data_IF_048295736721
#
_entry.id   IF_048295736721
#
_cell.length_a   1.000
_cell.length_b   1.000
_cell.length_c   1.000
_cell.angle_alpha   90.00
_cell.angle_beta   90.00
_cell.angle_gamma   90.00
#
_symmetry.space_group_name_H-M   'P 1'
#
loop_
_entity.id
_entity.type
_entity.pdbx_description
1 polymer ?
#
# COMPACT_ATOMS: atom_id res chain seq x y z
N UNK A 1 19.14 -0.55 8.70
CA UNK A 1 18.23 -0.53 8.19
C UNK A 1 17.66 -1.23 7.31
N UNK A 2 18.31 -2.03 6.87
CA UNK A 2 18.11 -3.03 5.71
C UNK A 2 16.91 -4.48 6.50
N UNK A 3 17.41 -4.69 7.56
CA UNK A 3 16.77 -5.65 8.39
C UNK A 3 15.67 -5.19 8.69
N UNK A 4 15.17 -4.10 8.71
CA UNK A 4 14.06 -3.90 9.70
C UNK A 4 12.92 -4.07 8.21
N UNK A 5 13.49 -3.37 7.19
CA UNK A 5 12.69 -3.01 5.45
C UNK A 5 12.88 -5.07 5.28
N UNK A 6 13.20 -5.28 5.55
CA UNK A 6 13.27 -6.94 5.05
C UNK A 6 11.73 -8.06 6.13
N UNK A 7 12.11 -7.39 7.13
CA UNK A 7 10.93 -7.69 8.22
C UNK A 7 9.60 -7.33 7.36
N UNK A 8 10.03 -5.98 7.52
CA UNK A 8 8.53 -5.44 7.19
C UNK A 8 7.53 -6.17 5.65
N UNK A 9 8.19 -6.11 4.76
CA UNK A 9 8.32 -6.63 3.78
C UNK A 9 7.63 -8.43 3.72
N UNK A 10 8.59 -8.85 4.65
CA UNK A 10 7.79 -10.19 4.66
C UNK A 10 6.30 -10.14 5.16
N UNK A 11 6.05 -9.35 6.65
CA UNK A 11 4.90 -8.93 6.62
C UNK A 11 3.81 -8.69 5.66
N UNK A 12 3.98 -7.77 4.86
CA UNK A 12 3.67 -6.79 4.00
C UNK A 12 2.88 -7.95 3.12
N UNK A 13 3.78 -8.65 2.19
CA UNK A 13 3.34 -9.96 1.58
C UNK A 13 2.49 -10.78 2.30
N UNK A 14 2.76 -11.10 3.59
CA UNK A 14 1.80 -12.13 3.84
C UNK A 14 0.27 -11.83 4.16
N UNK A 15 0.60 -10.23 4.40
CA UNK A 15 -0.64 -9.49 4.39
C UNK A 15 -1.54 -9.99 3.11
N UNK A 16 -0.57 -9.22 2.31
CA UNK A 16 -1.35 -9.07 0.87
C UNK A 16 -1.96 -10.43 0.14
N UNK A 17 -0.84 -11.71 0.25
CA UNK A 17 -1.51 -12.62 0.33
C UNK A 17 -2.48 -13.50 1.18
N UNK A 18 -2.95 -12.90 2.07
CA UNK A 18 -3.64 -13.45 2.69
C UNK A 18 -5.03 -12.79 2.47
N UNK A 19 -5.23 -11.46 2.19
CA UNK A 19 -6.24 -10.86 1.65
C UNK A 19 -6.82 -11.30 0.51
N UNK A 20 -6.03 -11.46 -0.41
CA UNK A 20 -6.31 -12.02 -2.00
C UNK A 20 -6.71 -13.26 -1.45
N UNK A 21 -6.46 -14.02 -0.78
CA UNK A 21 -7.20 -15.35 -0.43
C UNK A 21 -8.15 -15.51 -0.39
N UNK A 22 -8.30 -14.71 0.79
CA UNK A 22 -9.65 -14.53 1.51
C UNK A 22 -11.05 -13.75 0.84
N UNK A 23 -10.63 -13.11 0.39
CA UNK A 23 -11.25 -12.13 -0.68
C UNK A 23 -11.94 -13.36 -1.98
N UNK A 24 -10.91 -13.98 -2.70
CA UNK A 24 -11.34 -15.58 -3.19
C UNK A 24 -12.44 -15.99 -2.76
N UNK A 25 -11.63 -16.56 -1.54
CA UNK A 25 -12.72 -18.18 -1.17
C UNK A 25 -14.17 -17.03 -0.58
N UNK A 26 -13.78 -15.54 0.45
CA UNK A 26 -15.40 -15.15 0.06
C UNK A 26 -16.50 -15.39 -0.75
N UNK A 27 -15.63 -14.72 -1.83
CA UNK A 27 -16.08 -14.51 -3.30
C UNK A 27 -16.97 -16.15 -3.65
N UNK A 28 -15.71 -16.65 -3.60
CA UNK A 28 -16.56 -18.06 -4.52
C UNK A 28 -17.70 -19.12 -3.21
N UNK A 29 -17.16 -18.69 -2.24
CA UNK A 29 -18.47 -18.97 -1.05
C UNK A 29 -19.63 -18.17 -1.36
N UNK A 30 -19.74 -16.85 -2.02
CA UNK A 30 -21.04 -16.35 -2.07
C UNK A 30 -21.95 -16.90 -3.12
N UNK A 31 -20.70 -17.32 -4.54
CA UNK A 31 -21.63 -17.94 -5.68
C UNK A 31 -22.11 -19.28 -5.16
N UNK A 32 -21.39 -19.95 -4.73
CA UNK A 32 -22.00 -21.24 -4.57
C UNK A 32 -23.05 -21.25 -3.38
N UNK A 33 -23.21 -20.28 -1.99
CA UNK A 33 -24.31 -20.26 -1.80
C UNK A 33 -25.62 -19.30 -2.30
N UNK A 34 -25.59 -18.70 -3.49
CA UNK A 34 -26.34 -18.44 -4.40
C UNK A 34 -27.02 -19.25 -5.04
N UNK A 35 -26.42 -19.94 -5.59
CA UNK A 35 -26.42 -21.09 -6.54
C UNK A 35 -27.00 -22.20 -6.43
N UNK A 36 -26.33 -23.05 -5.60
CA UNK A 36 -26.52 -24.59 -4.96
C UNK A 36 -27.59 -23.93 -3.46
N UNK A 37 -27.34 -23.07 -2.74
CA UNK A 37 -28.72 -23.30 -1.36
C UNK A 37 -29.32 -22.17 -2.07
N UNK A 38 -29.45 -21.25 -3.10
CA UNK A 38 -30.05 -20.51 -2.92
C UNK A 38 -30.60 -19.28 -2.00
N UNK A 39 -29.10 -19.62 -1.30
CA UNK A 39 -29.17 -17.92 -0.32
C UNK A 39 -28.04 -17.36 0.20
N UNK A 40 -28.83 -15.51 -0.23
CA UNK A 40 -27.24 -14.67 -0.43
C UNK A 40 -26.94 -14.83 1.12
N UNK A 41 -25.39 -14.53 0.71
CA UNK A 41 -24.87 -13.94 2.34
C UNK A 41 -24.31 -12.65 1.85
N UNK A 42 -25.39 -11.59 2.64
CA UNK A 42 -25.44 -10.29 2.33
C UNK A 42 -23.68 -9.71 2.77
N UNK A 43 -23.67 -10.48 4.10
CA UNK A 43 -22.35 -9.90 4.80
C UNK A 43 -21.04 -10.08 3.86
N UNK A 44 -21.25 -10.85 2.94
CA UNK A 44 -19.70 -11.27 1.87
C UNK A 44 -19.55 -10.01 1.24
N UNK A 45 -20.30 -9.20 0.66
CA UNK A 45 -19.83 -8.34 0.04
C UNK A 45 -19.42 -7.15 0.61
N UNK A 46 -19.99 -6.79 1.87
CA UNK A 46 -19.36 -6.03 2.62
C UNK A 46 -17.53 -6.30 3.25
N UNK A 47 -17.45 -7.65 3.63
CA UNK A 47 -16.11 -8.19 3.91
C UNK A 47 -15.36 -7.86 3.01
N UNK A 48 -15.84 -8.52 1.80
CA UNK A 48 -14.88 -7.83 0.22
C UNK A 48 -14.69 -6.71 0.07
N UNK A 49 -15.34 -5.78 0.39
CA UNK A 49 -15.04 -4.03 0.16
C UNK A 49 -14.08 -4.35 1.42
N UNK A 50 -13.90 -4.46 2.53
CA UNK A 50 -13.09 -3.84 3.48
C UNK A 50 -11.93 -4.84 3.33
N UNK A 51 -11.65 -6.03 2.53
CA UNK A 51 -10.42 -6.96 2.63
C UNK A 51 -10.00 -5.74 1.19
N UNK A 52 -10.65 -5.10 0.37
CA UNK A 52 -9.84 -5.01 -1.31
C UNK A 52 -9.51 -3.33 -0.46
N UNK A 53 -9.52 -2.64 0.64
CA UNK A 53 -9.56 -1.59 0.78
C UNK A 53 -7.97 -1.48 1.53
N UNK A 54 -8.55 -2.50 2.50
CA UNK A 54 -7.25 -2.99 2.98
C UNK A 54 -5.54 -2.93 2.08
N UNK A 55 -6.21 -4.48 1.02
CA UNK A 55 -5.72 -4.72 -0.01
C UNK A 55 -4.94 -3.67 -0.58
N UNK A 56 -5.72 -2.69 -0.83
CA UNK A 56 -5.03 -1.48 -1.68
C UNK A 56 -4.18 -0.55 -0.82
N UNK A 57 -4.29 -0.63 -0.05
CA UNK A 57 -3.37 0.67 0.64
C UNK A 57 -2.17 -0.20 1.35
N UNK A 58 -2.05 -1.49 1.90
CA UNK A 58 -0.85 -2.17 2.10
C UNK A 58 -0.04 -2.32 0.29
N UNK A 59 -0.78 -2.53 -0.75
CA UNK A 59 -0.51 -2.82 -1.74
C UNK A 59 0.24 -1.55 -2.50
N UNK A 60 0.04 -0.40 -2.14
CA UNK A 60 0.32 1.06 -2.38
C UNK A 60 1.68 1.27 -1.72
N UNK A 61 1.58 0.68 -0.53
CA UNK A 61 3.25 0.61 0.03
C UNK A 61 4.04 -0.10 -0.37
N UNK A 62 3.92 -1.72 -0.81
CA UNK A 62 4.77 -2.50 -1.16
C UNK A 62 4.90 -2.02 -2.65
N UNK A 63 4.13 -1.51 -3.90
CA UNK A 63 4.08 -1.40 -4.79
C UNK A 63 5.49 -0.10 -5.07
N UNK A 64 5.05 0.89 -4.10
CA UNK A 64 5.95 2.04 -4.01
C UNK A 64 7.82 1.31 -3.59
N UNK A 65 7.76 0.67 -3.10
CA UNK A 65 9.14 -0.51 -2.55
C UNK A 65 9.73 -1.17 -3.60
N UNK A 66 8.49 -2.10 -4.93
CA UNK A 66 8.85 -2.66 -5.82
C UNK A 66 9.20 -1.57 -7.07
N UNK A 67 8.95 -1.11 -7.24
CA UNK A 67 9.02 0.30 -8.17
C UNK A 67 8.42 0.11 -9.10
N UNK A 68 6.94 -0.31 -8.91
CA UNK A 68 5.95 -0.70 -9.83
C UNK A 68 5.55 0.87 -10.62
N UNK A 69 6.05 2.17 -10.42
CA UNK A 69 5.68 3.31 -11.28
C UNK A 69 6.65 3.30 -12.34
N UNK A 70 6.36 2.35 -13.19
CA UNK A 70 7.21 2.01 -14.20
C UNK A 70 7.21 2.54 -15.33
N UNK A 71 5.53 3.38 -15.62
CA UNK A 71 5.03 4.15 -16.57
C UNK A 71 5.92 6.08 -16.28
N UNK A 72 6.45 5.93 -14.89
CA UNK A 72 7.29 7.56 -14.60
C UNK A 72 8.31 7.77 -15.18
N UNK A 73 8.72 6.33 -14.30
CA UNK A 73 10.23 5.82 -13.99
C UNK A 73 10.98 6.30 -16.30
N UNK A 74 10.35 5.30 -16.68
CA UNK A 74 10.61 5.48 -18.60
C UNK A 74 10.69 6.76 -19.01
N UNK A 75 9.46 7.75 -18.55
CA UNK A 75 9.56 9.02 -18.98
C UNK A 75 10.90 9.77 -18.87
N UNK A 76 11.27 9.47 -17.16
CA UNK A 76 12.31 10.65 -16.45
C UNK A 76 13.71 9.78 -16.96
N UNK A 77 13.75 8.86 -17.13
CA UNK A 77 15.34 8.30 -17.81
C UNK A 77 15.96 9.21 -19.18
N UNK A 78 14.56 9.71 -20.03
CA UNK A 78 15.05 10.56 -20.97
C UNK A 78 15.58 11.42 -20.70
N UNK A 79 15.92 11.96 -19.50
CA UNK A 79 17.00 13.46 -18.86
C UNK A 79 17.72 13.40 -18.35
N UNK A 80 18.68 13.96 -18.42
CA UNK A 80 20.28 13.78 -17.87
C UNK A 80 20.00 13.75 -16.11
N UNK A 81 20.98 12.72 -15.95
CA UNK A 81 20.88 12.69 -14.58
C UNK A 81 20.20 13.10 -13.45
N UNK A 82 21.13 14.66 -13.38
CA UNK A 82 20.66 15.59 -12.70
C UNK A 82 19.17 16.21 -12.41
N UNK A 83 18.47 16.38 -13.56
CA UNK A 83 17.07 17.18 -13.72
C UNK A 83 16.40 15.19 -13.15
N UNK A 84 16.67 13.99 -13.73
CA UNK A 84 16.23 13.03 -13.27
C UNK A 84 16.17 13.03 -11.83
N UNK A 85 16.87 13.05 -11.15
CA UNK A 85 17.50 12.92 -9.20
C UNK A 85 15.98 14.25 -8.86
N UNK A 86 16.16 15.59 -9.22
CA UNK A 86 15.44 16.11 -8.77
C UNK A 86 13.74 15.84 -9.12
N UNK A 87 13.42 15.57 -9.87
CA UNK A 87 11.92 14.77 -10.34
C UNK A 87 11.45 14.11 -9.16
N UNK A 88 12.48 13.07 -9.29
CA UNK A 88 12.06 11.74 -8.60
C UNK A 88 12.06 12.58 -6.76
N UNK A 89 12.93 13.09 -6.25
CA UNK A 89 12.47 14.04 -5.18
C UNK A 89 11.30 14.49 -5.08
N UNK A 90 11.37 15.23 -5.68
CA UNK A 90 9.66 15.84 -6.03
C UNK A 90 8.67 14.88 -5.87
N UNK A 91 8.57 13.57 -6.54
CA UNK A 91 7.42 12.96 -6.53
C UNK A 91 7.54 12.30 -4.90
N UNK A 92 9.09 11.91 -4.81
CA UNK A 92 8.77 11.53 -2.86
C UNK A 92 8.40 12.33 -2.23
N UNK A 93 8.58 13.88 -2.08
CA UNK A 93 7.88 14.69 -1.22
C UNK A 93 6.32 15.12 -1.51
N UNK A 94 6.02 14.83 -2.84
CA UNK A 94 4.44 14.88 -3.07
C UNK A 94 3.77 13.76 -2.50
N UNK A 95 4.23 12.34 -2.11
CA UNK A 95 3.68 11.59 -1.65
C UNK A 95 3.83 11.55 -0.25
N UNK A 96 5.00 11.96 0.52
CA UNK A 96 4.88 12.28 1.75
C UNK A 96 3.97 13.52 2.38
N UNK A 97 3.95 14.47 1.15
CA UNK A 97 3.27 15.40 1.67
C UNK A 97 1.51 14.31 1.93
N UNK A 98 0.99 13.95 0.61
CA UNK A 98 -0.11 13.34 0.49
C UNK A 98 -0.54 12.10 1.46
N UNK A 99 0.43 11.40 1.86
CA UNK A 99 0.67 10.80 2.89
C UNK A 99 0.20 11.13 4.30
N UNK A 100 0.76 12.58 5.05
CA UNK A 100 0.72 13.46 6.11
C UNK A 100 -0.40 13.76 6.18
N UNK A 101 -1.10 14.53 4.98
CA UNK A 101 -2.72 14.60 4.65
C UNK A 101 -3.71 13.92 5.61
N UNK A 102 -3.33 12.48 4.67
CA UNK A 102 -4.01 11.57 5.22
C UNK A 102 -4.26 11.42 6.46
N UNK A 103 -3.22 11.11 7.04
CA UNK A 103 -2.68 10.79 7.95
C UNK A 103 -3.65 11.87 9.63
N UNK A 104 -2.93 12.89 8.85
CA UNK A 104 -3.71 14.06 9.96
C UNK A 104 -5.17 14.18 9.30
N UNK A 105 -5.73 13.96 8.31
CA UNK A 105 -7.14 13.74 8.20
C UNK A 105 -7.85 12.25 9.06
N UNK A 106 -7.36 11.19 9.24
CA UNK A 106 -7.57 10.15 10.07
C UNK A 106 -7.31 9.93 11.08
N UNK A 107 -6.30 10.55 11.77
CA UNK A 107 -5.97 10.42 13.63
C UNK A 107 -6.19 11.84 13.48
N UNK A 108 -6.20 13.10 12.80
CA UNK A 108 -6.58 14.52 14.05
C UNK A 108 -5.04 14.91 14.05
N UNK A 109 -5.33 15.89 15.21
CA UNK A 109 -4.31 16.41 15.39
C UNK A 109 -3.99 16.04 17.27
N UNK A 110 -2.73 15.52 17.28
CA UNK A 110 -2.40 14.18 18.51
C UNK A 110 -2.09 15.10 19.50
N UNK A 111 -1.68 16.49 19.05
CA UNK A 111 -1.17 17.54 20.63
C UNK A 111 -2.43 18.24 20.96
N UNK A 112 -3.60 17.91 19.85
CA UNK A 112 -4.97 18.70 20.66
C UNK A 112 -5.53 17.60 21.61
N UNK A 113 -5.97 16.99 21.51
CA UNK A 113 -6.75 15.49 21.94
C UNK A 113 -5.94 14.92 23.15
N UNK A 114 -4.01 14.78 22.83
CA UNK A 114 -3.62 13.47 24.28
C UNK A 114 -3.75 12.02 23.72
N UNK A 115 -4.67 12.00 22.26
CA UNK A 115 -4.64 10.42 21.98
C UNK A 115 -4.42 10.39 20.59
N UNK A 116 -3.36 9.63 20.56
CA UNK A 116 -2.76 9.23 19.04
C UNK A 116 -3.95 9.33 17.59
N UNK A 117 -5.25 8.75 17.91
CA UNK A 117 -6.31 9.17 16.61
C UNK A 117 -7.44 9.68 17.40
N UNK A 118 -7.56 10.97 18.09
CA UNK A 118 -8.55 11.46 19.16
C UNK A 118 -9.78 12.47 18.36
N UNK A 119 -9.39 13.24 17.25
CA UNK A 119 -10.16 14.16 17.05
C UNK A 119 -10.26 13.80 15.34
N UNK A 120 -9.46 13.05 14.74
CA UNK A 120 -9.46 12.42 13.18
C UNK A 120 -10.69 12.11 12.70
N UNK A 121 -10.96 11.26 11.55
CA UNK A 121 -11.98 10.05 10.87
C UNK A 121 -12.16 9.33 11.97
N UNK A 122 -11.30 8.83 11.93
CA UNK A 122 -11.40 6.91 13.31
C UNK A 122 -11.24 7.68 14.63
N UNK A 123 -11.41 8.51 15.19
CA UNK A 123 -11.63 8.76 16.57
C UNK A 123 -13.22 9.63 16.78
N UNK A 124 -13.41 10.28 15.41
CA UNK A 124 -14.72 10.36 15.23
C UNK A 124 -15.92 9.27 15.64
N UNK A 125 -15.41 8.52 14.11
CA UNK A 125 -16.36 6.84 14.01
C UNK A 125 -16.13 6.52 15.69
N UNK A 126 -15.01 5.70 16.28
CA UNK A 126 -15.03 5.80 17.03
C UNK A 126 -15.71 5.91 18.58
N UNK A 127 -16.16 7.44 18.77
CA UNK A 127 -16.77 7.92 19.69
C UNK A 127 -18.43 7.81 19.29
N UNK A 128 -18.49 7.80 18.70
CA UNK A 128 -20.41 7.85 17.83
C UNK A 128 -20.73 6.30 17.90
N UNK A 129 -20.03 5.68 17.62
CA UNK A 129 -19.93 4.16 18.41
C UNK A 129 -20.45 3.39 16.72
N UNK A 130 -20.54 3.87 15.56
CA UNK A 130 -21.02 3.36 14.54
C UNK A 130 -20.25 2.33 14.12
N UNK A 131 -21.26 1.78 13.59
CA UNK A 131 -21.06 -0.21 13.15
C UNK A 131 -21.56 -0.06 11.59
N UNK A 132 -20.40 -1.23 11.27
CA UNK A 132 -20.92 -1.74 9.72
C UNK A 132 -22.59 -2.59 9.61
N UNK A 133 -23.08 -2.12 8.28
CA UNK A 133 -24.23 -2.21 8.09
C UNK A 133 -24.73 -3.98 7.98
N UNK A 134 -23.64 -4.83 7.59
CA UNK A 134 -23.98 -6.32 7.79
C UNK A 134 -23.08 -6.98 8.66
N UNK A 135 -22.17 -6.47 9.09
CA UNK A 135 -20.93 -7.31 9.46
C UNK A 135 -21.19 -6.76 11.01
N UNK A 136 -21.88 -5.84 11.39
CA UNK A 136 -22.00 -4.99 12.76
C UNK A 136 -20.43 -4.95 13.21
N UNK A 137 -19.16 -4.91 12.26
CA UNK A 137 -18.12 -4.57 12.98
C UNK A 137 -17.82 -3.20 13.46
N UNK A 138 -17.39 -2.56 14.59
CA UNK A 138 -16.97 -1.23 14.59
C UNK A 138 -16.60 -0.84 13.56
N UNK A 139 -17.22 0.67 13.04
CA UNK A 139 -16.31 0.85 11.95
C UNK A 139 -14.71 1.63 11.68
N UNK A 140 -14.56 2.31 13.26
CA UNK A 140 -13.46 2.86 13.84
C UNK A 140 -11.98 1.84 13.45
N UNK A 141 -12.60 0.46 13.67
CA UNK A 141 -11.30 -0.63 13.06
C UNK A 141 -11.39 -0.62 12.26
N UNK A 142 -12.55 -0.91 11.29
CA UNK A 142 -12.31 -0.90 9.65
C UNK A 142 -11.43 0.09 9.29
N UNK A 143 -11.52 1.22 9.54
CA UNK A 143 -11.17 2.54 8.80
C UNK A 143 -9.96 2.92 9.58
N UNK A 144 -9.40 2.14 10.74
CA UNK A 144 -7.84 1.89 11.05
C UNK A 144 -6.97 1.88 10.30
N UNK A 145 -6.94 0.93 9.02
CA UNK A 145 -5.87 1.06 7.66
C UNK A 145 -5.67 2.42 7.40
N UNK A 146 -6.19 3.33 7.46
CA UNK A 146 -6.14 4.75 6.88
C UNK A 146 -4.90 5.08 7.48
N UNK A 147 -4.78 5.16 8.78
CA UNK A 147 -3.09 5.81 9.33
C UNK A 147 -2.37 4.69 9.27
N UNK A 148 -2.84 3.24 9.50
CA UNK A 148 -1.54 2.24 9.48
C UNK A 148 -0.87 2.43 8.00
N UNK A 149 -1.72 2.32 7.19
CA UNK A 149 -1.28 2.12 5.71
C UNK A 149 -0.60 3.66 5.31
N UNK A 150 -1.37 4.84 5.65
CA UNK A 150 -0.23 5.96 5.61
C UNK A 150 0.95 5.96 5.84
N UNK A 151 1.06 5.76 6.95
CA UNK A 151 2.71 5.64 7.68
C UNK A 151 3.49 4.89 7.30
N UNK A 152 2.87 3.15 6.63
CA UNK A 152 4.14 2.49 5.88
C UNK A 152 3.97 2.74 4.75
N UNK A 153 3.16 3.61 3.73
CA UNK A 153 3.67 4.46 2.67
C UNK A 153 4.54 5.62 2.30
N UNK A 154 4.44 6.15 3.63
CA UNK A 154 5.39 7.47 3.98
C UNK A 154 6.56 6.62 4.30
N UNK A 155 6.62 5.85 5.49
CA UNK A 155 7.64 5.18 5.42
C UNK A 155 8.78 4.49 4.02
N UNK A 156 7.94 4.09 3.57
CA UNK A 156 8.55 3.46 2.18
C UNK A 156 8.81 4.59 0.91
N UNK A 157 8.18 5.57 0.91
CA UNK A 157 8.48 6.96 0.29
C UNK A 157 9.62 7.33 0.62
N UNK A 158 10.20 7.77 2.19
CA UNK A 158 11.25 7.77 2.75
C UNK A 158 12.47 7.10 2.31
N UNK A 159 12.44 5.86 2.74
CA UNK A 159 13.16 4.85 1.90
C UNK A 159 13.89 4.95 0.72
N UNK A 160 12.69 5.05 -0.26
CA UNK A 160 13.36 5.08 -1.58
C UNK A 160 13.92 6.57 -1.57
N UNK A 161 13.28 7.29 -1.29
CA UNK A 161 13.94 8.89 -1.47
C UNK A 161 15.56 8.63 -1.22
N UNK A 162 15.17 8.23 0.24
CA UNK A 162 17.09 8.15 0.67
C UNK A 162 18.18 6.95 0.07
N UNK A 163 17.12 5.95 -1.11
CA UNK A 163 18.05 5.13 -1.52
C UNK A 163 18.74 5.89 -2.58
N UNK A 164 17.81 6.73 -3.13
CA UNK A 164 18.51 7.74 -4.99
C UNK A 164 19.37 8.83 -4.39
N UNK A 165 19.24 9.71 -3.27
CA UNK A 165 20.32 10.60 -3.05
C UNK A 165 21.05 10.04 -2.21
N UNK A 166 21.12 8.40 -1.66
CA UNK A 166 22.50 8.38 -0.81
C UNK A 166 23.11 7.53 -2.33
N UNK A 167 22.51 7.30 -3.33
CA UNK A 167 23.16 6.90 -4.88
C UNK A 167 22.83 5.07 -4.95
N UNK A 168 22.36 4.58 -4.27
CA UNK A 168 22.16 2.73 -4.01
C UNK A 168 21.34 2.68 -4.93
N UNK A 169 20.11 3.39 -5.40
CA UNK A 169 19.24 3.00 -6.19
C UNK A 169 19.49 4.11 -7.58
N UNK A 170 19.65 3.70 -8.95
CA UNK A 170 19.49 4.70 -10.02
C UNK A 170 18.60 4.93 -10.43
N UNK A 171 17.37 3.85 -10.17
CA UNK A 171 15.91 4.27 -10.56
C UNK A 171 15.10 4.07 -9.50
N UNK A 172 13.40 4.25 -9.55
CA UNK A 172 12.32 3.65 -8.67
C UNK A 172 12.02 2.70 -9.09
N UNK A 173 11.94 2.15 -10.66
CA UNK A 173 11.62 0.98 -11.02
C UNK A 173 12.90 -0.67 -10.79
N UNK A 174 12.16 -1.26 -10.58
CA UNK A 174 12.93 -2.50 -10.41
C UNK A 174 13.55 -3.11 -11.78
N UNK A 175 14.30 -2.50 -12.23
CA UNK A 175 15.08 -2.19 -13.82
C UNK A 175 15.86 -3.53 -13.86
N UNK A 176 16.39 -3.87 -12.35
CA UNK A 176 17.03 -4.90 -12.66
C UNK A 176 16.71 -6.41 -12.82
N UNK A 177 15.61 -6.93 -12.92
CA UNK A 177 15.15 -8.20 -12.82
C UNK A 177 14.74 -8.27 -14.76
N UNK A 178 14.66 -7.06 -15.35
CA UNK A 178 14.20 -7.48 -16.77
C UNK A 178 15.60 -7.55 -17.26
N UNK A 179 17.11 -6.77 -17.42
CA UNK A 179 18.56 -6.55 -17.39
C UNK A 179 19.03 -7.81 -17.16
N UNK A 180 19.07 -8.23 -15.97
CA UNK A 180 19.24 -9.65 -15.62
C UNK A 180 18.54 -10.74 -16.26
N UNK A 181 17.72 -10.33 -16.89
CA UNK A 181 17.20 -12.12 -17.73
C UNK A 181 17.76 -11.40 -19.14
N UNK A 182 17.84 -10.22 -19.57
CA UNK A 182 18.47 -9.80 -20.92
C UNK A 182 19.65 -10.52 -20.89
N UNK A 183 20.54 -10.52 -19.78
CA UNK A 183 22.18 -10.37 -19.60
C UNK A 183 21.98 -12.00 -19.45
N UNK A 184 21.01 -12.68 -18.85
CA UNK A 184 21.06 -14.20 -19.38
C UNK A 184 21.03 -14.73 -20.22
N UNK A 185 19.73 -14.28 -21.04
CA UNK A 185 19.62 -14.87 -22.48
C UNK A 185 20.64 -14.42 -23.31
N UNK A 186 21.18 -13.10 -23.26
CA UNK A 186 22.37 -12.98 -23.93
C UNK A 186 24.16 -13.94 -23.80
N UNK A 187 23.73 -14.35 -22.48
CA UNK A 187 24.98 -15.59 -22.16
C UNK A 187 24.38 -16.88 -22.97
N UNK A 188 22.85 -17.06 -22.93
CA UNK A 188 22.84 -18.37 -23.70
C UNK A 188 23.03 -18.35 -25.52
N UNK A 189 22.71 -16.94 -25.56
CA UNK A 189 23.25 -17.14 -27.15
C UNK A 189 24.41 -16.81 -27.63
N UNK A 190 25.54 -16.72 -26.88
CA UNK A 190 26.61 -16.46 -27.50
C UNK A 190 27.82 -17.84 -27.16
N UNK A 191 26.48 -18.90 -26.59
CA UNK A 191 27.70 -20.07 -26.04
C UNK A 191 27.25 -21.85 -26.97
#
# INVERSE_FOLDING_TARGET
MQAVSDWVDRIERAILAFLMATMTIVTFSQVIARYVFNSGWVSALELTTICFAWLVLFGCSYGLKIGAHLGVDALIRLFPKPVFRGFVLLGVACCVIYAGIFFYGSCGNPFVTGKLCGSGYVGKMAKIGLRTEDLHWPRWAVYSILPIGMVLFAFRAIEAGWAIVTGRRESLAAGHEAEDLVRENEGVLKG
#
